data_IF_504268903141
#
_entry.id   IF_504268903141
#
_cell.length_a   1.000
_cell.length_b   1.000
_cell.length_c   1.000
_cell.angle_alpha   90.00
_cell.angle_beta   90.00
_cell.angle_gamma   90.00
#
_symmetry.space_group_name_H-M   'P 1'
#
loop_
_entity.id
_entity.type
_entity.pdbx_description
1 polymer ?
#
# COMPACT_ATOMS: atom_id res chain seq x y z
N UNK A 1 -31.93 23.98 11.20
CA UNK A 1 -31.27 23.67 12.29
C UNK A 1 -29.86 22.80 11.50
N UNK A 2 -28.81 24.16 11.20
CA UNK A 2 -27.52 23.66 10.51
C UNK A 2 -26.76 22.82 11.43
N UNK A 3 -26.80 21.66 11.57
CA UNK A 3 -26.06 20.89 12.66
C UNK A 3 -24.78 21.17 12.33
N UNK A 4 -23.69 21.23 13.07
CA UNK A 4 -22.40 21.61 12.53
C UNK A 4 -22.40 19.90 12.79
N UNK A 5 -22.73 19.00 11.65
CA UNK A 5 -22.26 18.01 12.10
C UNK A 5 -22.14 17.28 10.57
N UNK A 6 -21.57 15.86 10.55
CA UNK A 6 -21.14 15.18 9.47
C UNK A 6 -21.80 14.12 9.26
N UNK A 7 -22.95 13.42 9.21
CA UNK A 7 -23.45 12.39 8.76
C UNK A 7 -22.31 11.34 7.93
N UNK A 8 -21.64 11.80 7.52
CA UNK A 8 -20.57 11.04 6.64
C UNK A 8 -19.49 10.05 7.69
N UNK A 9 -19.50 10.68 8.90
CA UNK A 9 -18.04 10.49 9.72
C UNK A 9 -19.06 10.48 11.18
N UNK A 10 -20.32 10.69 11.08
CA UNK A 10 -20.71 10.37 12.43
C UNK A 10 -20.19 11.28 13.68
N UNK A 11 -19.58 12.15 13.39
CA UNK A 11 -19.07 13.49 14.38
C UNK A 11 -19.59 14.72 14.04
N UNK A 12 -20.03 15.26 15.46
CA UNK A 12 -20.51 16.50 15.82
C UNK A 12 -19.15 17.39 15.96
N UNK A 13 -19.39 18.75 15.58
CA UNK A 13 -18.17 19.82 15.83
C UNK A 13 -18.90 21.01 16.73
N UNK A 14 -18.05 21.84 17.07
CA UNK A 14 -18.31 22.67 18.13
C UNK A 14 -18.62 23.48 17.64
N UNK A 15 -17.71 24.38 16.40
CA UNK A 15 -18.00 25.24 15.62
C UNK A 15 -17.59 25.27 13.88
N UNK A 16 -18.11 26.43 13.28
CA UNK A 16 -18.35 25.93 11.67
C UNK A 16 -17.17 26.08 11.01
N UNK A 17 -15.75 26.46 11.66
CA UNK A 17 -14.72 26.32 11.34
C UNK A 17 -13.69 24.83 11.48
N UNK A 18 -14.24 23.95 12.41
CA UNK A 18 -13.82 23.00 12.50
C UNK A 18 -14.25 21.90 11.42
N UNK A 19 -16.23 21.99 11.23
CA UNK A 19 -16.78 21.59 10.53
C UNK A 19 -16.01 21.65 9.46
N UNK A 20 -15.90 22.94 8.13
CA UNK A 20 -15.10 23.54 7.09
C UNK A 20 -13.71 22.67 7.21
N UNK A 21 -12.99 22.73 7.94
CA UNK A 21 -11.47 21.60 7.98
C UNK A 21 -11.82 20.19 7.80
N UNK A 22 -12.87 20.01 8.47
CA UNK A 22 -13.31 17.84 8.45
C UNK A 22 -13.06 17.92 7.16
N UNK A 23 -14.05 18.57 6.35
CA UNK A 23 -14.19 18.38 4.73
C UNK A 23 -13.30 18.51 3.99
N UNK A 24 -12.52 19.25 4.22
CA UNK A 24 -11.31 18.65 3.74
C UNK A 24 -10.32 17.94 4.53
N UNK A 25 -10.42 17.10 5.12
CA UNK A 25 -9.50 16.21 5.93
C UNK A 25 -9.56 15.26 5.29
N UNK A 26 -8.38 14.25 5.39
CA UNK A 26 -8.24 13.16 4.97
C UNK A 26 -9.08 11.90 5.21
N UNK A 27 -9.80 12.34 6.60
CA UNK A 27 -10.80 11.39 7.16
C UNK A 27 -11.80 11.64 6.36
N UNK A 28 -12.33 12.68 6.06
CA UNK A 28 -13.49 12.76 5.29
C UNK A 28 -13.53 12.29 4.32
N UNK A 29 -12.95 12.28 3.14
CA UNK A 29 -12.66 11.73 1.96
C UNK A 29 -12.53 10.27 2.24
N UNK A 30 -12.07 9.65 2.98
CA UNK A 30 -11.89 8.31 3.15
C UNK A 30 -12.88 7.48 4.09
N UNK A 31 -13.99 8.50 4.65
CA UNK A 31 -15.49 7.67 4.64
C UNK A 31 -16.03 7.90 3.82
N UNK A 32 -16.17 9.04 2.64
CA UNK A 32 -16.90 9.42 1.49
C UNK A 32 -16.37 8.01 0.93
N UNK A 33 -15.22 7.94 0.73
CA UNK A 33 -14.66 6.42 -0.54
C UNK A 33 -15.39 5.43 -0.02
N UNK A 34 -15.28 5.00 1.04
CA UNK A 34 -15.78 4.11 1.90
C UNK A 34 -17.21 3.89 1.61
N UNK A 35 -18.36 5.02 2.03
CA UNK A 35 -19.90 5.00 1.84
C UNK A 35 -20.12 4.73 0.22
N UNK A 36 -19.45 5.49 -0.91
CA UNK A 36 -20.09 5.21 -1.99
C UNK A 36 -19.84 3.61 -2.51
N UNK A 37 -18.30 3.24 -1.61
CA UNK A 37 -17.92 1.09 -1.79
C UNK A 37 -19.36 0.85 -0.92
N UNK A 38 -20.13 1.18 -0.39
CA UNK A 38 -21.40 0.41 0.36
C UNK A 38 -21.04 0.23 1.75
N UNK A 39 -19.64 0.45 2.14
CA UNK A 39 -19.01 0.31 3.20
C UNK A 39 -19.19 1.50 4.42
N UNK A 40 -19.99 1.05 5.81
CA UNK A 40 -20.19 2.16 6.83
C UNK A 40 -18.26 2.88 6.92
N UNK A 41 -18.72 4.06 7.16
CA UNK A 41 -17.20 4.81 7.66
C UNK A 41 -16.66 4.64 8.92
N UNK A 42 -15.61 5.07 9.49
CA UNK A 42 -14.97 4.97 10.82
C UNK A 42 -14.91 5.74 11.59
N UNK A 43 -15.01 5.82 12.76
CA UNK A 43 -14.32 6.45 13.76
C UNK A 43 -13.18 7.39 13.43
N UNK A 44 -13.16 8.30 13.93
CA UNK A 44 -11.59 8.91 13.75
C UNK A 44 -10.41 8.22 14.92
N UNK A 45 -10.33 7.47 15.86
CA UNK A 45 -9.67 7.07 16.60
C UNK A 45 -9.43 5.52 15.71
N UNK A 46 -10.25 5.11 14.84
CA UNK A 46 -10.20 3.93 14.16
C UNK A 46 -9.16 4.31 12.81
N UNK A 47 -9.12 5.71 12.65
CA UNK A 47 -8.84 6.19 11.05
C UNK A 47 -7.50 6.47 11.41
N UNK A 48 -6.94 6.83 12.81
CA UNK A 48 -5.93 7.35 13.15
C UNK A 48 -4.85 6.11 13.40
N UNK A 49 -5.61 4.91 14.43
CA UNK A 49 -4.96 3.89 14.65
C UNK A 49 -4.37 2.87 13.14
N UNK A 50 -5.15 3.34 11.81
CA UNK A 50 -5.05 2.74 10.49
C UNK A 50 -3.86 3.47 10.09
N UNK A 51 -3.52 4.55 10.38
CA UNK A 51 -2.31 5.87 9.84
C UNK A 51 -1.46 4.98 10.65
N UNK A 52 -1.81 4.91 12.20
CA UNK A 52 -0.43 4.57 12.87
C UNK A 52 0.25 3.37 12.56
N UNK A 53 -0.89 2.09 12.06
CA UNK A 53 -0.14 1.05 11.50
C UNK A 53 0.49 0.70 10.61
N UNK A 54 0.02 1.86 9.40
CA UNK A 54 0.74 2.06 8.29
C UNK A 54 1.96 2.40 8.38
N UNK A 55 1.92 3.54 8.89
CA UNK A 55 3.65 4.34 9.23
C UNK A 55 4.44 2.93 10.06
N UNK A 56 4.22 2.47 11.11
CA UNK A 56 4.48 1.44 11.57
C UNK A 56 5.65 -0.08 10.71
N UNK A 57 4.35 -0.42 9.56
CA UNK A 57 4.48 -1.13 8.63
C UNK A 57 5.59 -0.74 7.96
N UNK A 58 6.03 0.48 7.58
CA UNK A 58 6.69 1.48 6.80
C UNK A 58 7.60 1.50 7.27
N UNK A 59 7.93 1.71 8.35
CA UNK A 59 8.96 2.15 9.75
C UNK A 59 10.01 0.76 10.00
N UNK A 60 9.08 -0.90 9.82
CA UNK A 60 9.47 -2.19 9.92
C UNK A 60 9.94 -2.56 8.66
N UNK A 61 9.56 -2.08 7.53
CA UNK A 61 9.74 -2.69 6.09
C UNK A 61 11.58 -1.88 5.68
N UNK A 62 11.16 -0.42 6.32
CA UNK A 62 12.82 0.25 6.67
C UNK A 62 13.98 -0.26 7.03
N UNK A 63 13.30 -0.99 8.19
CA UNK A 63 14.35 -1.47 9.57
C UNK A 63 15.03 -2.65 8.53
N UNK A 64 15.85 -2.48 8.55
CA UNK A 64 17.00 -3.56 7.66
C UNK A 64 16.87 -4.80 7.99
N UNK A 65 16.12 -6.21 7.96
CA UNK A 65 16.40 -7.32 8.79
C UNK A 65 17.80 -7.55 8.89
N UNK A 66 17.82 -7.98 9.92
CA UNK A 66 18.91 -8.05 11.14
C UNK A 66 19.67 -9.50 11.01
N UNK A 67 20.87 -9.37 10.08
CA UNK A 67 22.26 -10.35 10.18
C UNK A 67 22.25 -11.11 11.64
N UNK A 68 23.20 -12.32 11.74
CA UNK A 68 23.46 -12.87 12.99
C UNK A 68 24.76 -13.29 12.55
N UNK A 69 26.12 -12.66 12.51
CA UNK A 69 27.06 -13.18 12.02
C UNK A 69 27.90 -14.09 13.35
N UNK A 70 28.60 -14.82 12.52
CA UNK A 70 29.93 -15.76 13.67
C UNK A 70 31.17 -15.06 13.60
N UNK A 71 32.16 -14.71 14.55
CA UNK A 71 33.54 -14.05 14.16
C UNK A 71 34.19 -14.72 13.94
N UNK A 72 34.19 -16.12 14.06
CA UNK A 72 34.99 -17.36 14.29
C UNK A 72 35.30 -18.25 12.15
N UNK A 73 33.71 -17.65 12.22
CA UNK A 73 33.60 -18.58 10.91
C UNK A 73 33.41 -17.43 9.59
N UNK A 74 32.89 -16.57 9.76
CA UNK A 74 32.62 -14.57 8.82
C UNK A 74 31.34 -15.13 8.25
N UNK A 75 30.94 -15.96 8.74
CA UNK A 75 29.55 -16.03 8.32
C UNK A 75 28.23 -15.44 9.25
N UNK A 76 27.35 -15.49 7.95
CA UNK A 76 26.43 -14.62 8.56
C UNK A 76 25.20 -15.61 8.47
N UNK A 77 23.89 -15.40 8.60
CA UNK A 77 22.47 -15.77 8.55
C UNK A 77 21.70 -14.85 9.09
N UNK A 78 20.23 -15.11 8.39
CA UNK A 78 19.23 -14.47 8.12
C UNK A 78 18.15 -14.56 9.57
N UNK A 79 18.92 -16.04 10.57
CA UNK A 79 17.97 -16.02 11.99
C UNK A 79 18.88 -16.77 13.28
N UNK A 80 18.59 -15.87 13.99
CA UNK A 80 19.05 -16.32 15.09
C UNK A 80 19.21 -17.74 15.48
N UNK A 81 18.52 -18.48 14.55
CA UNK A 81 18.28 -20.67 14.88
C UNK A 81 19.49 -20.94 14.29
N UNK A 82 19.37 -20.22 12.55
CA UNK A 82 20.68 -20.94 11.63
C UNK A 82 21.89 -20.44 12.12
N UNK A 83 22.21 -19.15 13.22
CA UNK A 83 23.48 -19.41 14.04
C UNK A 83 23.79 -20.25 14.64
N UNK A 84 22.79 -20.45 15.79
CA UNK A 84 22.82 -21.23 17.44
C UNK A 84 22.93 -22.85 16.52
N UNK A 85 22.26 -23.06 15.68
CA UNK A 85 22.69 -24.68 14.80
C UNK A 85 23.89 -24.25 14.57
N UNK A 86 24.87 -23.49 13.58
CA UNK A 86 25.66 -22.87 13.05
C UNK A 86 27.17 -23.38 14.27
N UNK A 87 26.84 -22.49 15.76
CA UNK A 87 27.64 -22.52 16.74
C UNK A 87 27.87 -24.01 17.33
N UNK A 88 26.45 -25.06 17.28
CA UNK A 88 26.74 -26.11 17.07
C UNK A 88 27.29 -27.43 16.52
N UNK A 89 27.72 -26.80 15.24
CA UNK A 89 27.86 -27.74 14.11
C UNK A 89 29.78 -28.23 14.30
N UNK A 90 29.90 -29.51 13.93
CA UNK A 90 31.34 -29.72 13.70
C UNK A 90 32.30 -28.79 13.08
N UNK A 91 31.63 -27.84 12.57
CA UNK A 91 32.84 -27.34 11.80
C UNK A 91 32.96 -26.14 12.54
N UNK A 92 31.80 -25.35 13.09
CA UNK A 92 32.51 -24.13 14.38
C UNK A 92 33.48 -24.89 15.41
N UNK A 93 32.84 -25.94 15.91
CA UNK A 93 33.72 -26.50 17.26
C UNK A 93 35.28 -27.17 16.55
N UNK A 94 35.57 -27.43 15.71
CA UNK A 94 36.66 -27.91 15.20
C UNK A 94 37.72 -26.39 14.72
N UNK A 95 37.05 -25.13 14.56
CA UNK A 95 37.53 -24.38 14.20
C UNK A 95 38.04 -23.21 15.80
N UNK A 96 36.62 -23.20 16.12
CA UNK A 96 37.00 -22.67 17.93
C UNK A 96 37.86 -23.35 18.34
N UNK A 97 38.12 -24.65 18.40
CA UNK A 97 38.92 -25.10 18.98
C UNK A 97 40.88 -25.02 18.76
N UNK A 98 40.75 -24.86 17.65
CA UNK A 98 41.65 -24.68 16.79
C UNK A 98 42.12 -23.25 16.86
N UNK A 99 41.79 -22.36 17.22
CA UNK A 99 41.55 -20.89 17.86
C UNK A 99 42.25 -20.75 19.15
N UNK A 100 41.97 -21.46 20.21
CA UNK A 100 42.34 -20.98 21.77
C UNK A 100 41.10 -20.49 21.98
N UNK A 101 39.78 -20.32 21.97
CA UNK A 101 38.76 -19.76 22.30
C UNK A 101 38.15 -20.74 23.06
N UNK A 102 38.19 -20.63 24.56
CA UNK A 102 37.68 -21.32 25.45
C UNK A 102 36.04 -20.58 25.71
N UNK A 103 34.70 -21.38 25.09
CA UNK A 103 33.41 -21.06 25.27
C UNK A 103 32.78 -19.84 26.28
N UNK A 104 33.48 -18.33 26.52
CA UNK A 104 33.47 -17.33 26.92
C UNK A 104 33.72 -16.34 26.28
N UNK A 105 32.43 -15.70 26.17
CA UNK A 105 31.91 -13.82 26.14
C UNK A 105 32.22 -13.43 24.62
N UNK A 106 33.11 -14.68 24.07
CA UNK A 106 33.70 -13.78 22.51
C UNK A 106 32.57 -14.78 21.49
N UNK A 107 32.07 -15.66 21.68
CA UNK A 107 31.11 -16.38 20.68
C UNK A 107 29.99 -15.68 20.66
N UNK A 108 29.86 -14.53 20.89
CA UNK A 108 28.80 -13.33 20.77
C UNK A 108 28.25 -13.03 19.03
N UNK A 109 27.25 -13.32 18.87
CA UNK A 109 26.33 -13.57 17.33
C UNK A 109 26.22 -11.95 17.11
N UNK A 110 27.39 -11.47 16.14
CA UNK A 110 27.81 -9.87 16.15
C UNK A 110 26.62 -9.42 15.24
N UNK A 111 25.46 -9.15 15.79
CA UNK A 111 24.51 -8.88 15.35
C UNK A 111 24.64 -7.54 14.29
N UNK A 112 24.92 -7.73 13.48
CA UNK A 112 24.69 -6.25 11.80
C UNK A 112 23.82 -5.90 11.30
N UNK A 113 23.47 -5.05 11.91
CA UNK A 113 22.48 -4.25 11.19
C UNK A 113 23.11 -4.39 9.90
N UNK A 114 22.18 -4.75 8.18
CA UNK A 114 22.45 -4.57 7.05
C UNK A 114 22.20 -3.25 6.79
N UNK A 115 23.10 -2.24 5.99
CA UNK A 115 22.37 -0.93 5.18
C UNK A 115 21.14 -1.60 4.82
N UNK A 116 19.66 -0.64 4.99
CA UNK A 116 18.92 -0.45 4.18
C UNK A 116 19.00 -0.92 2.46
N UNK A 117 18.86 -2.36 2.13
CA UNK A 117 19.58 -2.51 0.66
C UNK A 117 18.15 -1.34 -0.35
N UNK A 118 18.62 -0.52 -0.90
CA UNK A 118 18.00 0.58 -1.44
C UNK A 118 17.48 0.15 -2.35
N UNK A 119 16.67 -0.05 -2.45
CA UNK A 119 15.27 -1.14 -3.38
C UNK A 119 16.33 0.37 -4.69
N UNK A 120 16.72 -0.26 -5.79
CA UNK A 120 16.94 0.36 -7.03
C UNK A 120 15.70 0.24 -7.94
N UNK A 121 14.88 1.40 -7.33
CA UNK A 121 12.96 1.44 -8.15
C UNK A 121 14.27 0.79 -9.73
N UNK A 122 13.61 0.13 -10.35
CA UNK A 122 14.70 -0.13 -11.93
C UNK A 122 13.35 0.47 -12.47
N UNK A 123 13.34 2.00 -12.59
CA UNK A 123 12.96 2.77 -13.86
C UNK A 123 12.93 1.73 -14.80
N UNK A 124 11.95 1.15 -15.35
CA UNK A 124 11.85 1.03 -17.01
C UNK A 124 11.57 2.00 -17.33
N UNK A 125 13.06 2.66 -17.94
CA UNK A 125 13.10 3.46 -19.08
C UNK A 125 12.51 2.42 -20.69
N UNK A 126 11.87 3.00 -21.15
CA UNK A 126 11.29 2.36 -22.12
C UNK A 126 12.63 3.05 -23.59
N UNK A 127 13.75 2.20 -23.54
CA UNK A 127 14.14 2.41 -25.46
C UNK A 127 13.45 2.61 -26.03
N UNK A 128 12.77 3.44 -27.05
CA UNK A 128 12.01 3.06 -28.37
C UNK A 128 12.83 3.94 -29.29
N UNK A 129 14.02 3.60 -30.16
CA UNK A 129 14.37 3.66 -31.22
C UNK A 129 13.88 3.36 -32.15
N UNK A 130 13.45 4.13 -33.02
CA UNK A 130 13.58 4.08 -34.78
C UNK A 130 12.04 3.38 -35.34
N UNK A 131 11.19 4.81 -35.67
CA UNK A 131 10.11 4.18 -36.76
C UNK A 131 9.63 5.78 -37.49
N UNK A 132 10.69 6.31 -38.33
CA UNK A 132 10.77 7.62 -38.91
C UNK A 132 9.38 6.64 -40.02
N UNK A 133 7.86 7.74 -40.61
CA UNK A 133 7.82 7.80 -41.73
C UNK A 133 6.88 9.35 -41.33
N UNK A 134 7.22 9.86 -41.81
CA UNK A 134 6.08 11.07 -42.07
C UNK A 134 5.52 10.55 -43.17
N UNK A 135 4.27 10.75 -42.79
CA UNK A 135 3.49 11.13 -44.01
C UNK A 135 1.45 11.68 -43.24
N UNK A 136 1.17 12.58 -43.83
CA UNK A 136 -0.22 13.43 -43.44
C UNK A 136 -1.18 12.42 -43.17
N UNK A 137 -2.65 13.28 -42.37
CA UNK A 137 -4.15 13.22 -42.14
C UNK A 137 -4.63 13.63 -41.01
N UNK A 138 -5.52 14.88 -41.65
CA UNK A 138 -6.58 15.35 -40.91
C UNK A 138 -7.41 14.71 -40.55
N UNK A 139 -8.28 15.51 -39.22
CA UNK A 139 -9.31 15.35 -38.71
C UNK A 139 -9.95 14.54 -38.56
N UNK A 140 -10.97 14.61 -37.18
CA UNK A 140 -12.13 13.74 -36.72
C UNK A 140 -11.81 14.13 -35.49
N UNK A 141 -13.29 14.97 -35.42
CA UNK A 141 -13.71 15.25 -33.77
C UNK A 141 -14.80 14.40 -33.55
N UNK A 142 -14.46 13.70 -32.62
CA UNK A 142 -15.35 12.43 -32.23
C UNK A 142 -16.89 13.17 -31.24
N UNK A 143 -17.72 13.26 -32.04
CA UNK A 143 -18.94 13.59 -31.55
C UNK A 143 -20.00 12.63 -30.84
N UNK A 144 -19.93 12.87 -29.66
CA UNK A 144 -20.98 11.77 -28.41
C UNK A 144 -21.78 11.50 -28.93
N UNK A 145 -22.51 10.70 -29.45
CA UNK A 145 -23.93 10.28 -29.85
C UNK A 145 -24.34 9.41 -28.44
N UNK A 146 -25.43 10.79 -28.68
CA UNK A 146 -26.56 9.57 -27.07
C UNK A 146 -27.34 8.24 -27.28
N UNK A 147 -26.93 7.20 -27.02
CA UNK A 147 -27.68 6.33 -27.11
C UNK A 147 -28.59 6.28 -26.40
N UNK A 148 -29.97 6.00 -27.59
CA UNK A 148 -31.41 6.54 -27.46
C UNK A 148 -31.77 5.91 -26.04
N UNK A 149 -32.34 5.86 -25.14
CA UNK A 149 -33.56 5.66 -24.29
C UNK A 149 -34.87 5.14 -24.89
N UNK A 150 -34.50 4.05 -25.33
CA UNK A 150 -36.11 3.57 -25.39
C UNK A 150 -37.23 3.39 -24.36
N UNK A 151 -38.34 4.12 -24.22
CA UNK A 151 -39.48 3.78 -23.54
C UNK A 151 -40.33 4.55 -23.59
N UNK A 152 -41.28 3.91 -25.03
CA UNK A 152 -43.41 4.44 -24.63
C UNK A 152 -44.27 5.28 -25.03
N UNK A 153 -45.63 5.33 -24.91
CA UNK A 153 -45.82 6.35 -25.39
C UNK A 153 -46.59 6.91 -26.74
N UNK A 154 -47.49 5.92 -27.66
CA UNK A 154 -48.68 6.28 -28.18
C UNK A 154 -49.57 5.16 -28.52
N UNK A 155 -50.57 4.98 -27.67
CA UNK A 155 -52.23 5.63 -27.96
C UNK A 155 -53.13 4.93 -28.68
N UNK A 156 -54.20 4.16 -28.35
CA UNK A 156 -54.82 3.38 -28.73
C UNK A 156 -55.62 3.85 -29.99
N UNK A 157 -55.94 3.48 -31.27
CA UNK A 157 -56.85 3.55 -32.17
C UNK A 157 -57.04 2.33 -32.99
N UNK A 158 -57.81 0.90 -32.44
CA UNK A 158 -58.15 0.03 -33.27
C UNK A 158 -59.24 0.24 -33.97
N UNK A 159 -59.64 1.09 -34.96
CA UNK A 159 -60.71 0.95 -35.81
C UNK A 159 -60.69 -0.50 -36.65
N UNK A 160 -61.66 -1.26 -36.62
CA UNK A 160 -62.47 -1.49 -37.28
C UNK A 160 -63.79 -2.79 -37.39
N UNK A 161 -64.73 -2.20 -37.56
CA UNK A 161 -65.89 -2.61 -38.61
C UNK A 161 -65.90 -4.34 -39.19
N UNK A 162 -67.10 -4.96 -38.33
CA UNK A 162 -67.49 -6.01 -39.34
C UNK A 162 -68.62 -6.64 -38.56
N UNK A 163 -69.94 -7.10 -39.66
CA UNK A 163 -71.28 -7.24 -39.69
C UNK A 163 -72.36 -6.83 -39.14
#
# INVERSE_FOLDING_TARGET
MSGLACNSCNKEFEDDTEQKSHYKSEWHRYNLKRKIAGVPGVTEELFEARQAAIANEKIKAKEAPMLYSCGICDKSYRSSKAHEQHLKSKSHISKASSQGVSNGEEDRAILKKLPPRLRVEKKNDPDQLKGSIEEESEESEDEWVEMGSDEELNDDDDDDDDE
#
